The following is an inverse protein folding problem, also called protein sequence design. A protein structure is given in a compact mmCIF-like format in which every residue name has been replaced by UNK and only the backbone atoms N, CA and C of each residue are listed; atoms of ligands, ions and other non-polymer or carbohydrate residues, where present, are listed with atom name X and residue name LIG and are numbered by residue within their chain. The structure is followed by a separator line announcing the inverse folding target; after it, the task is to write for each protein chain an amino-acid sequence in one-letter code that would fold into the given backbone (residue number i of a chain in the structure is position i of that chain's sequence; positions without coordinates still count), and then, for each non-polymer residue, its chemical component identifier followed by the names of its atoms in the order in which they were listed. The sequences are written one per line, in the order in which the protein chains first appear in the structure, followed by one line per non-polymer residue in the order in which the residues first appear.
data_IF_714078079048
#
_entry.id   IF_714078079048
#
_cell.length_a   1.000
_cell.length_b   1.000
_cell.length_c   1.000
_cell.angle_alpha   90.00
_cell.angle_beta   90.00
_cell.angle_gamma   90.00
#
_symmetry.space_group_name_H-M   'P 1'
#
loop_
_entity.id
_entity.type
_entity.pdbx_description
1 polymer ?
#
# COMPACT_ATOMS: atom_id res chain seq x y z
N UNK A 1 -7.70 -53.54 -7.28
CA UNK A 1 -6.28 -52.42 -6.34
C UNK A 1 -6.18 -51.31 -7.24
N UNK A 2 -5.68 -52.15 -8.32
CA UNK A 2 -5.24 -50.71 -9.72
C UNK A 2 -6.27 -49.84 -9.36
N UNK A 3 -7.79 -50.02 -9.93
CA UNK A 3 -8.90 -48.92 -9.97
C UNK A 3 -9.54 -48.54 -9.14
N UNK A 4 -9.21 -49.11 -7.62
CA UNK A 4 -9.04 -48.28 -6.59
C UNK A 4 -8.09 -47.17 -5.93
N UNK A 5 -7.23 -47.56 -6.57
CA UNK A 5 -6.27 -45.97 -6.18
C UNK A 5 -6.47 -45.54 -7.41
N UNK A 6 -6.68 -45.38 -8.69
CA UNK A 6 -7.45 -44.52 -9.56
C UNK A 6 -8.36 -43.66 -8.99
N UNK A 7 -9.25 -44.48 -8.49
CA UNK A 7 -10.05 -43.21 -7.93
C UNK A 7 -9.84 -42.67 -6.82
N UNK A 8 -8.95 -43.11 -5.74
CA UNK A 8 -8.21 -42.28 -4.52
C UNK A 8 -7.76 -41.28 -5.65
N UNK A 9 -6.27 -41.59 -6.41
CA UNK A 9 -6.11 -40.51 -6.62
C UNK A 9 -6.42 -39.12 -7.96
N UNK A 10 -7.79 -39.82 -8.31
CA UNK A 10 -8.80 -38.69 -9.05
C UNK A 10 -9.45 -38.18 -7.75
N UNK A 11 -10.21 -38.77 -6.34
CA UNK A 11 -10.35 -37.80 -5.92
C UNK A 11 -9.71 -36.37 -5.21
N UNK A 12 -8.34 -37.28 -4.77
CA UNK A 12 -7.52 -36.03 -4.94
C UNK A 12 -7.23 -34.81 -5.73
N UNK A 13 -6.63 -35.51 -6.96
CA UNK A 13 -7.07 -33.93 -8.08
C UNK A 13 -7.98 -33.19 -8.00
N UNK A 14 -9.20 -33.85 -7.37
CA UNK A 14 -10.50 -32.89 -7.07
C UNK A 14 -10.82 -32.07 -5.98
N UNK A 15 -10.41 -32.84 -5.24
CA UNK A 15 -9.96 -31.83 -3.82
C UNK A 15 -9.26 -30.60 -4.08
N UNK A 16 -7.86 -30.97 -5.10
CA UNK A 16 -6.72 -29.70 -5.18
C UNK A 16 -7.60 -28.96 -6.14
N UNK A 17 -7.97 -29.41 -6.84
CA UNK A 17 -8.71 -28.38 -8.13
C UNK A 17 -10.11 -27.49 -7.11
N UNK A 18 -10.98 -27.78 -6.53
CA UNK A 18 -11.80 -27.28 -5.17
C UNK A 18 -11.16 -26.32 -4.52
N UNK A 19 -9.77 -26.81 -3.57
CA UNK A 19 -8.96 -26.01 -3.06
C UNK A 19 -8.67 -24.89 -3.77
N UNK A 20 -8.13 -24.90 -4.97
CA UNK A 20 -7.67 -23.61 -5.93
C UNK A 20 -8.72 -22.69 -6.45
N UNK A 21 -9.89 -23.49 -7.11
CA UNK A 21 -11.29 -22.34 -7.28
C UNK A 21 -11.71 -21.88 -5.99
N UNK A 22 -11.13 -22.33 -4.82
CA UNK A 22 -11.96 -21.31 -3.22
C UNK A 22 -11.28 -20.18 -3.22
N UNK A 23 -9.93 -20.97 -3.31
CA UNK A 23 -8.81 -19.64 -3.27
C UNK A 23 -8.53 -18.48 -4.06
N UNK A 24 -9.46 -18.97 -5.09
CA UNK A 24 -9.73 -18.00 -6.46
C UNK A 24 -11.11 -16.92 -6.04
N UNK A 25 -12.10 -17.52 -5.64
CA UNK A 25 -12.93 -17.32 -5.57
C UNK A 25 -13.23 -16.17 -3.79
N UNK A 26 -11.88 -16.58 -3.25
CA UNK A 26 -11.39 -15.81 -1.89
C UNK A 26 -10.97 -14.44 -2.25
N UNK A 27 -10.13 -14.32 -3.32
CA UNK A 27 -9.33 -13.13 -4.25
C UNK A 27 -9.68 -12.61 -4.64
N UNK A 28 -11.59 -12.68 -5.82
CA UNK A 28 -12.59 -12.65 -6.20
C UNK A 28 -12.77 -11.48 -5.03
N UNK A 29 -13.36 -12.11 -3.86
CA UNK A 29 -14.32 -11.58 -2.48
C UNK A 29 -12.96 -10.12 -2.19
N UNK A 30 -11.94 -10.71 -1.93
CA UNK A 30 -11.03 -9.66 -1.57
C UNK A 30 -10.93 -8.25 -2.37
N UNK A 31 -10.93 -8.22 -3.26
CA UNK A 31 -10.49 -7.12 -4.63
C UNK A 31 -12.24 -6.26 -4.84
N UNK A 32 -13.40 -7.22 -5.01
CA UNK A 32 -14.21 -6.74 -4.48
C UNK A 32 -14.27 -5.74 -3.79
N UNK A 33 -14.69 -6.11 -2.17
CA UNK A 33 -13.94 -5.39 -1.37
C UNK A 33 -13.35 -3.99 -1.33
N UNK A 34 -12.35 -4.58 -2.31
CA UNK A 34 -11.39 -3.27 -2.45
C UNK A 34 -11.90 -2.46 -3.16
N UNK A 35 -12.98 -2.57 -3.88
CA UNK A 35 -13.05 -1.65 -5.42
C UNK A 35 -14.79 -1.47 -4.88
N UNK A 36 -15.11 -1.54 -3.77
CA UNK A 36 -16.42 -1.36 -3.61
C UNK A 36 -16.00 0.17 -2.25
N UNK A 37 -17.16 1.46 -2.68
CA UNK A 37 -16.76 2.09 -1.28
C UNK A 37 -17.91 2.34 -0.86
N UNK A 38 -19.30 1.74 -0.71
CA UNK A 38 -20.49 1.14 -0.25
C UNK A 38 -20.63 0.52 0.85
N UNK A 39 -20.66 0.41 2.16
CA UNK A 39 -20.72 -0.25 2.83
C UNK A 39 -22.01 -2.00 3.06
N UNK A 40 -23.11 -0.85 2.14
CA UNK A 40 -24.49 -1.20 1.85
C UNK A 40 -24.08 -3.02 0.72
N UNK A 41 -23.25 -2.81 -0.19
CA UNK A 41 -22.50 -3.37 -0.49
C UNK A 41 -21.71 -4.51 -0.17
N UNK A 42 -21.03 -4.66 1.04
CA UNK A 42 -19.97 -5.20 2.00
C UNK A 42 -20.61 -6.14 2.72
N UNK A 43 -22.06 -6.36 2.53
CA UNK A 43 -23.15 -7.19 3.04
C UNK A 43 -22.87 -9.11 2.29
N UNK A 44 -22.77 -10.30 3.22
CA UNK A 44 -23.38 -11.45 2.44
C UNK A 44 -24.16 -11.64 1.35
N UNK A 45 -25.31 -11.08 1.73
CA UNK A 45 -26.38 -10.80 0.49
C UNK A 45 -25.88 -10.24 -0.52
N UNK A 46 -25.39 -8.96 -0.32
CA UNK A 46 -25.16 -8.00 -1.51
C UNK A 46 -23.76 -7.99 -2.23
N UNK A 47 -23.08 -8.96 -1.50
CA UNK A 47 -22.10 -9.81 -2.14
C UNK A 47 -22.47 -11.01 -2.80
N UNK A 48 -23.20 -11.72 -2.66
CA UNK A 48 -23.75 -13.03 -3.04
C UNK A 48 -24.49 -12.45 -4.40
N UNK A 49 -25.08 -11.16 -4.43
CA UNK A 49 -25.89 -11.21 -5.65
C UNK A 49 -25.31 -9.84 -6.76
N UNK A 50 -24.03 -9.43 -6.52
CA UNK A 50 -23.19 -8.57 -7.44
C UNK A 50 -21.93 -9.35 -7.68
N UNK A 51 -21.62 -10.62 -7.27
CA UNK A 51 -20.80 -11.79 -7.89
C UNK A 51 -21.94 -12.57 -8.69
N UNK A 52 -22.61 -12.83 -8.04
CA UNK A 52 -23.49 -13.75 -8.92
C UNK A 52 -23.41 -15.27 -9.07
N UNK A 53 -23.04 -14.86 -6.83
CA UNK A 53 -22.47 -16.54 -6.25
C UNK A 53 -23.33 -16.86 -5.73
N UNK A 54 -23.63 -18.18 -5.30
CA UNK A 54 -25.08 -18.81 -4.30
C UNK A 54 -24.23 -18.28 -3.00
N UNK A 55 -25.76 -17.97 -2.06
CA UNK A 55 -25.25 -17.14 -0.81
C UNK A 55 -24.54 -17.98 0.27
N UNK A 56 -24.30 -19.66 -0.14
CA UNK A 56 -23.79 -20.35 0.65
C UNK A 56 -22.09 -20.57 1.08
N UNK A 57 -22.14 -20.65 -0.48
CA UNK A 57 -20.69 -20.13 -1.18
C UNK A 57 -19.84 -19.17 -0.21
N UNK A 58 -20.58 -17.66 -0.58
CA UNK A 58 -20.12 -16.42 -0.43
C UNK A 58 -20.08 -16.78 1.27
N UNK A 59 -20.93 -17.24 1.96
CA UNK A 59 -20.56 -17.26 3.32
C UNK A 59 -19.60 -18.32 3.95
N UNK A 60 -19.30 -19.30 3.22
CA UNK A 60 -18.52 -20.05 3.66
C UNK A 60 -16.60 -19.65 3.17
N UNK A 61 -16.78 -18.57 2.13
CA UNK A 61 -15.31 -18.50 1.96
C UNK A 61 -15.24 -17.16 2.77
N UNK A 62 -16.37 -16.25 3.11
CA UNK A 62 -16.48 -15.10 4.34
C UNK A 62 -15.87 -15.70 5.58
N UNK A 63 -16.13 -16.59 6.02
CA UNK A 63 -16.07 -17.26 7.23
C UNK A 63 -13.93 -17.79 7.25
N UNK A 64 -14.27 -17.98 6.48
CA UNK A 64 -12.75 -18.12 6.18
C UNK A 64 -11.79 -17.11 6.18
N UNK A 65 -12.58 -15.95 5.55
CA UNK A 65 -11.42 -14.84 5.13
C UNK A 65 -11.79 -14.25 6.83
N UNK A 66 -12.51 -14.52 7.40
CA UNK A 66 -13.51 -13.82 9.07
C UNK A 66 -12.07 -13.95 9.82
N UNK A 67 -11.11 -15.02 10.06
CA UNK A 67 -10.45 -15.99 10.78
C UNK A 67 -8.96 -14.41 10.76
N UNK A 68 -8.50 -14.07 9.79
CA UNK A 68 -7.57 -13.45 9.73
C UNK A 68 -7.19 -11.77 9.18
N UNK A 69 -8.42 -12.19 8.18
CA UNK A 69 -8.47 -11.56 6.54
C UNK A 69 -8.96 -10.06 7.10
N UNK A 70 -10.45 -10.88 7.60
CA UNK A 70 -11.97 -9.61 7.28
C UNK A 70 -12.01 -9.69 9.32
N UNK A 71 -13.00 -8.21 9.15
CA UNK A 71 -13.60 -8.75 10.48
C UNK A 71 -15.13 -8.16 10.08
N UNK A 72 -16.05 -8.13 10.94
CA UNK A 72 -17.63 -8.08 10.75
C UNK A 72 -17.84 -7.45 11.64
N UNK A 73 -18.52 -6.00 11.21
CA UNK A 73 -18.78 -5.09 11.98
C UNK A 73 -20.57 -4.60 11.49
N UNK A 74 -20.99 -4.29 13.11
CA UNK A 74 -22.43 -4.28 12.64
C UNK A 74 -22.58 -2.29 12.55
N UNK A 75 -24.05 -2.18 11.37
CA UNK A 75 -23.98 -0.76 11.22
C UNK A 75 -25.74 -0.87 11.33
N UNK A 76 -26.07 -0.14 12.42
CA UNK A 76 -27.31 -0.73 12.67
C UNK A 76 -27.83 -2.20 12.72
N UNK A 77 -28.76 -2.51 11.63
CA UNK A 77 -29.40 -3.95 11.30
C UNK A 77 -28.27 -4.80 10.17
N UNK A 78 -27.15 -3.95 9.42
CA UNK A 78 -26.43 -4.99 8.49
C UNK A 78 -25.02 -5.21 8.88
N UNK A 79 -24.64 -6.16 8.93
CA UNK A 79 -23.41 -7.20 9.09
C UNK A 79 -22.53 -6.86 7.97
N UNK A 80 -21.57 -5.73 8.28
CA UNK A 80 -20.44 -5.74 6.68
C UNK A 80 -19.64 -6.57 6.95
N UNK A 81 -18.77 -7.06 6.11
CA UNK A 81 -17.55 -7.41 6.29
C UNK A 81 -16.57 -6.63 5.91
N UNK A 82 -15.73 -6.08 6.86
CA UNK A 82 -14.19 -4.84 6.44
C UNK A 82 -13.13 -5.67 6.40
N UNK A 83 -12.29 -4.95 6.13
CA UNK A 83 -10.77 -5.33 6.04
C UNK A 83 -10.51 -5.33 7.75
N UNK A 84 -9.78 -6.45 8.32
CA UNK A 84 -8.97 -6.21 9.54
C UNK A 84 -7.57 -5.44 9.38
N UNK A 85 -7.38 -4.59 10.45
CA UNK A 85 -5.46 -3.69 10.07
C UNK A 85 -4.85 -4.60 9.31
N UNK A 86 -4.75 -6.13 9.84
CA UNK A 86 -3.51 -6.77 9.07
C UNK A 86 -3.51 -7.50 7.71
N UNK A 87 -5.47 -7.26 7.24
CA UNK A 87 -5.90 -8.46 6.68
C UNK A 87 -5.79 -8.56 5.50
N UNK A 88 -5.02 -7.08 4.58
CA UNK A 88 -4.67 -6.85 3.29
C UNK A 88 -3.02 -7.78 3.42
N UNK A 89 -2.00 -7.64 4.33
CA UNK A 89 -1.01 -8.23 4.51
C UNK A 89 -1.33 -9.45 4.29
N UNK A 90 -2.17 -10.17 5.40
CA UNK A 90 -2.58 -11.39 6.03
C UNK A 90 -3.14 -12.66 4.16
N UNK A 91 -3.36 -11.32 3.51
CA UNK A 91 -3.94 -11.83 2.41
C UNK A 91 -3.24 -12.28 1.26
N UNK A 92 -1.94 -11.31 1.54
CA UNK A 92 -1.27 -11.49 0.59
C UNK A 92 -0.06 -12.65 0.94
N UNK A 93 0.33 -13.24 2.18
CA UNK A 93 1.02 -13.45 3.13
C UNK A 93 0.99 -15.08 3.05
N UNK A 94 -0.53 -15.61 2.97
CA UNK A 94 -1.25 -16.53 3.33
C UNK A 94 -1.76 -17.30 2.57
N UNK A 95 -2.10 -16.50 1.61
CA UNK A 95 -3.44 -16.50 0.98
C UNK A 95 -3.15 -16.35 -0.45
N UNK A 96 -2.02 -15.43 -0.93
CA UNK A 96 -1.26 -15.34 -2.36
C UNK A 96 -2.07 -14.65 -3.27
N UNK A 97 -2.57 -13.26 -2.44
CA UNK A 97 -2.87 -12.60 -3.01
C UNK A 97 -2.22 -11.94 -4.00
N UNK A 98 -3.08 -11.47 -5.11
CA UNK A 98 -2.05 -10.87 -6.38
C UNK A 98 -3.02 -9.88 -7.01
N UNK A 99 -2.37 -8.49 -7.70
CA UNK A 99 -2.56 -7.78 -8.56
C UNK A 99 -1.91 -7.90 -9.61
N UNK A 100 -2.73 -7.02 -10.82
CA UNK A 100 -1.91 -6.67 -11.84
C UNK A 100 -1.53 -5.14 -11.58
N UNK A 101 -1.02 -4.59 -12.58
CA UNK A 101 -0.67 -3.04 -12.39
C UNK A 101 -1.83 -2.61 -12.72
N UNK A 102 -2.25 -2.72 -13.84
CA UNK A 102 -3.68 -2.27 -13.86
C UNK A 102 -4.89 -2.59 -12.67
N UNK A 103 -5.04 -3.72 -12.26
CA UNK A 103 -5.98 -3.76 -10.91
C UNK A 103 -5.69 -2.82 -9.66
N UNK A 104 -3.97 -2.57 -9.88
CA UNK A 104 -3.34 -1.50 -8.77
C UNK A 104 -4.31 -0.18 -9.27
N UNK A 105 -4.00 0.22 -10.56
CA UNK A 105 -4.26 1.77 -11.00
C UNK A 105 -5.90 1.74 -10.86
N UNK A 106 -6.62 0.95 -10.71
CA UNK A 106 -8.38 1.07 -11.07
C UNK A 106 -8.97 1.10 -9.44
N UNK A 107 -8.23 -0.03 -8.62
CA UNK A 107 -8.71 -0.22 -7.68
C UNK A 107 -8.44 0.96 -6.85
N UNK A 108 -6.76 1.41 -6.84
CA UNK A 108 -6.56 2.01 -5.28
C UNK A 108 -6.42 3.47 -5.78
N UNK A 109 -6.59 4.07 -7.07
CA UNK A 109 -6.56 5.57 -7.46
C UNK A 109 -7.58 6.31 -6.29
N UNK A 110 -7.08 7.80 -6.17
CA UNK A 110 -8.02 8.37 -6.10
C UNK A 110 -9.52 8.60 -7.00
N UNK A 111 -10.56 8.78 -6.49
CA UNK A 111 -11.64 8.60 -7.19
C UNK A 111 -11.65 10.19 -7.12
N UNK A 112 -13.01 10.64 -8.10
CA UNK A 112 -13.27 12.01 -7.97
C UNK A 112 -14.84 12.27 -8.62
N UNK A 113 -16.08 12.12 -7.83
CA UNK A 113 -17.58 12.56 -8.20
C UNK A 113 -17.79 13.82 -8.60
N UNK A 114 -18.34 14.10 -9.55
CA UNK A 114 -19.20 15.73 -9.45
C UNK A 114 -20.46 15.77 -9.46
N UNK A 115 -21.00 16.70 -9.20
CA UNK A 115 -22.32 16.42 -8.13
C UNK A 115 -22.51 15.92 -6.82
N UNK A 116 -24.32 15.96 -6.59
CA UNK A 116 -24.00 15.19 -4.86
C UNK A 116 -23.93 13.74 -5.07
N UNK A 117 -22.97 13.52 -4.38
CA UNK A 117 -22.24 12.25 -4.04
C UNK A 117 -22.97 12.16 -2.84
N UNK A 118 -23.72 10.72 -2.47
CA UNK A 118 -24.26 11.10 -1.19
C UNK A 118 -23.16 9.90 -0.38
N UNK A 119 -22.85 9.94 0.27
CA UNK A 119 -21.68 8.91 1.02
C UNK A 119 -22.96 7.78 1.78
N UNK A 120 -22.70 6.65 1.27
CA UNK A 120 -22.80 5.30 2.16
C UNK A 120 -21.63 4.31 2.26
N UNK A 121 -20.21 5.17 2.66
CA UNK A 121 -18.96 4.37 3.37
C UNK A 121 -18.35 5.32 3.86
N UNK A 122 -17.25 4.13 4.16
CA UNK A 122 -16.11 5.02 5.10
C UNK A 122 -14.85 4.99 3.94
N UNK A 123 -14.46 6.38 3.54
CA UNK A 123 -13.53 6.71 2.86
C UNK A 123 -12.38 7.50 3.67
N UNK A 124 -11.57 7.40 3.20
CA UNK A 124 -10.00 7.64 4.13
C UNK A 124 -8.98 7.90 2.85
N UNK A 125 -8.76 8.66 2.51
CA UNK A 125 -9.47 10.28 2.46
C UNK A 125 -10.38 10.27 1.89
N UNK A 126 -10.70 11.52 2.29
CA UNK A 126 -12.22 12.20 1.38
C UNK A 126 -11.99 13.77 1.23
N UNK A 127 -12.24 14.63 0.49
CA UNK A 127 -12.56 15.98 0.75
C UNK A 127 -13.65 16.66 -0.57
N UNK A 128 -14.58 17.28 0.09
CA UNK A 128 -15.63 17.54 -0.44
C UNK A 128 -15.21 18.90 -0.41
N UNK A 129 -15.81 19.73 -1.58
CA UNK A 129 -15.89 21.30 -2.00
C UNK A 129 -16.35 21.59 -3.49
N UNK A 130 -16.53 22.68 -3.33
CA UNK A 130 -17.75 23.36 -4.77
C UNK A 130 -16.37 23.63 -5.26
N UNK A 131 -16.59 22.84 -6.75
CA UNK A 131 -15.34 22.99 -8.02
C UNK A 131 -15.70 24.49 -8.67
N UNK A 132 -14.45 24.96 -9.39
CA UNK A 132 -14.94 26.46 -9.91
C UNK A 132 -16.00 26.57 -10.83
N UNK A 133 -16.87 25.67 -11.09
CA UNK A 133 -17.95 25.93 -11.99
C UNK A 133 -19.41 25.74 -10.45
N UNK A 134 -19.00 26.46 -9.26
CA UNK A 134 -20.14 26.50 -8.41
C UNK A 134 -20.67 24.29 -7.95
N UNK A 135 -20.01 23.96 -9.10
CA UNK A 135 -20.78 22.55 -8.11
C UNK A 135 -20.05 21.80 -7.66
N UNK A 136 -20.66 20.77 -6.38
CA UNK A 136 -19.64 19.96 -5.55
C UNK A 136 -18.80 19.35 -6.51
N UNK A 137 -17.48 18.90 -6.02
CA UNK A 137 -16.69 18.17 -6.35
C UNK A 137 -16.37 17.07 -4.76
N UNK A 138 -16.29 16.13 -5.50
CA UNK A 138 -15.79 14.95 -4.04
C UNK A 138 -14.66 14.65 -4.71
N UNK A 139 -13.23 14.36 -3.78
CA UNK A 139 -12.25 13.65 -4.00
C UNK A 139 -12.17 12.65 -3.36
N UNK A 140 -12.09 11.22 -3.22
CA UNK A 140 -11.92 10.24 -2.25
C UNK A 140 -11.12 8.87 -3.04
N UNK A 141 -10.50 7.77 -1.59
CA UNK A 141 -10.47 6.86 -1.67
C UNK A 141 -11.50 6.22 -0.45
N UNK A 142 -12.06 4.82 -1.09
CA UNK A 142 -12.07 3.97 -0.05
C UNK A 142 -11.53 3.34 0.32
N UNK A 143 -12.04 3.05 2.04
CA UNK A 143 -11.59 2.78 3.33
C UNK A 143 -10.63 1.94 2.97
N UNK A 144 -10.90 0.67 2.31
CA UNK A 144 -10.36 -0.60 2.21
C UNK A 144 -9.44 -0.52 0.56
N UNK A 145 -9.24 -0.04 -0.51
CA UNK A 145 -8.62 0.63 -1.07
C UNK A 145 -7.20 1.36 -0.92
N UNK A 146 -7.71 2.43 0.44
CA UNK A 146 -6.48 3.35 0.97
C UNK A 146 -5.75 2.58 1.88
N UNK A 147 -6.19 1.16 2.90
CA UNK A 147 -5.66 0.11 3.43
C UNK A 147 -4.97 -0.65 2.69
N UNK A 148 -5.54 -1.24 1.54
CA UNK A 148 -4.64 -1.63 1.09
C UNK A 148 -2.96 -0.93 -0.13
N UNK A 149 -3.39 0.34 -0.31
CA UNK A 149 -2.14 1.58 -1.07
C UNK A 149 -1.55 1.06 0.04
N UNK A 150 -1.73 1.60 1.60
CA UNK A 150 -0.70 2.08 2.45
C UNK A 150 -0.25 1.02 3.17
N UNK A 151 -0.83 -0.33 2.86
CA UNK A 151 0.00 -1.62 3.30
C UNK A 151 1.03 -2.12 1.98
N UNK A 152 0.66 -1.99 0.92
CA UNK A 152 1.90 -2.03 -0.27
C UNK A 152 3.22 -1.64 0.19
N UNK A 153 2.51 -0.21 -0.22
CA UNK A 153 3.89 1.09 0.27
C UNK A 153 4.89 0.63 1.17
N UNK A 154 3.86 0.74 2.75
CA UNK A 154 4.82 0.89 3.93
C UNK A 154 5.57 -0.28 3.75
N UNK A 155 4.88 -1.40 3.06
CA UNK A 155 5.49 -2.77 3.46
C UNK A 155 6.88 -2.70 2.21
N UNK A 156 6.76 -1.82 1.40
CA UNK A 156 8.03 -1.88 0.36
C UNK A 156 9.10 -1.08 0.89
N UNK A 157 8.12 0.30 1.52
CA UNK A 157 9.36 1.04 2.14
C UNK A 157 10.47 0.48 3.30
N UNK A 158 9.50 -0.33 3.93
CA UNK A 158 10.57 -1.10 4.76
C UNK A 158 11.42 -1.75 4.22
N UNK A 159 11.54 -2.83 3.62
CA UNK A 159 11.77 -3.87 2.80
C UNK A 159 13.36 -2.87 2.49
N UNK A 160 13.03 -1.75 1.48
CA UNK A 160 14.13 -0.70 1.48
C UNK A 160 14.53 -0.31 2.59
N UNK A 161 14.07 0.02 3.47
CA UNK A 161 15.32 0.63 5.50
C UNK A 161 15.68 -0.44 5.79
N UNK A 162 15.35 -1.85 5.31
CA UNK A 162 16.14 -2.83 6.23
C UNK A 162 17.38 -3.36 5.40
N UNK A 163 17.13 -2.56 4.08
CA UNK A 163 18.50 -2.75 3.07
C UNK A 163 19.60 -1.40 3.63
N UNK A 164 18.68 -0.50 3.89
CA UNK A 164 19.60 0.55 4.79
C UNK A 164 19.87 0.45 6.30
N UNK A 165 19.05 -1.05 6.81
CA UNK A 165 19.43 -1.32 8.32
C UNK A 165 20.88 -1.59 8.71
N UNK A 166 21.84 -1.75 7.61
CA UNK A 166 23.37 -1.28 7.95
C UNK A 166 24.03 0.13 8.55
N UNK A 167 23.01 1.25 8.47
CA UNK A 167 23.09 2.00 9.22
C UNK A 167 22.22 2.51 10.23
N UNK A 168 21.17 1.53 10.50
CA UNK A 168 20.04 1.48 11.56
C UNK A 168 20.86 0.65 12.61
N UNK A 169 21.51 -0.14 12.35
CA UNK A 169 22.31 -1.06 13.18
C UNK A 169 23.41 0.26 13.97
N UNK A 170 23.60 0.84 13.00
CA UNK A 170 24.60 2.38 13.99
C UNK A 170 23.60 3.36 14.29
N UNK A 171 22.42 3.56 14.06
CA UNK A 171 21.99 4.47 14.75
C UNK A 171 21.54 3.59 16.08
N UNK A 172 21.27 2.31 16.23
CA UNK A 172 20.45 1.53 17.39
C UNK A 172 21.82 1.45 18.26
N UNK A 173 23.04 1.30 18.02
CA UNK A 173 24.43 1.50 18.32
C UNK A 173 24.85 2.77 19.07
N UNK A 174 24.78 3.85 18.22
CA UNK A 174 24.50 5.45 18.40
C UNK A 174 23.97 5.40 19.62
N UNK A 175 22.59 4.81 19.56
CA UNK A 175 21.36 4.98 20.36
C UNK A 175 21.85 4.26 21.92
N UNK A 176 22.75 3.05 21.52
CA UNK A 176 22.93 2.23 22.81
C UNK A 176 24.54 2.70 23.36
N UNK A 177 25.06 3.52 22.47
CA UNK A 177 26.19 3.88 22.95
C UNK A 177 26.06 5.14 23.77
N UNK A 178 24.84 6.40 23.34
CA UNK A 178 24.40 7.27 24.26
C UNK A 178 23.27 6.95 25.40
N UNK A 179 22.48 6.09 25.31
CA UNK A 179 21.67 5.97 26.66
C UNK A 179 22.10 4.97 27.14
N UNK A 180 22.67 3.79 27.10
CA UNK A 180 23.28 2.47 27.15
C UNK A 180 22.08 0.97 27.02
N UNK A 181 22.58 -0.21 27.27
CA UNK A 181 21.43 -1.25 26.87
C UNK A 181 19.97 -1.18 27.76
N UNK A 182 20.81 -0.62 28.92
CA UNK A 182 19.45 -0.68 30.11
C UNK A 182 18.69 0.37 29.75
N UNK A 183 19.21 2.02 29.82
CA UNK A 183 18.76 3.12 29.37
C UNK A 183 17.72 2.86 28.05
N UNK A 184 18.60 2.24 26.91
CA UNK A 184 17.32 1.90 26.16
C UNK A 184 15.87 0.84 26.36
N UNK A 185 16.22 0.01 27.23
CA UNK A 185 15.02 -0.75 27.49
C UNK A 185 13.71 -0.29 28.43
N UNK A 186 14.55 0.42 29.05
CA UNK A 186 13.46 0.98 30.42
C UNK A 186 13.08 2.48 29.65
N UNK A 187 13.30 3.18 28.76
CA UNK A 187 13.22 3.88 27.27
C UNK A 187 11.92 3.33 26.36
N UNK A 188 12.06 2.23 26.10
CA UNK A 188 11.23 1.19 25.27
C UNK A 188 9.94 0.84 26.54
N UNK A 189 9.70 0.75 27.93
CA UNK A 189 9.31 0.24 28.42
C UNK A 189 8.14 1.61 28.57
N UNK A 190 8.21 2.55 28.59
CA UNK A 190 8.22 4.33 28.45
C UNK A 190 7.68 4.78 27.50
N UNK A 191 7.01 2.85 26.51
CA UNK A 191 6.06 3.24 24.87
C UNK A 191 4.92 4.17 25.27
N UNK A 192 4.14 3.49 26.57
CA UNK A 192 2.92 4.56 27.08
C UNK A 192 3.27 5.91 27.04
N UNK A 193 3.68 6.06 27.84
CA UNK A 193 4.30 7.61 28.30
C UNK A 193 4.71 8.71 26.93
N UNK A 194 5.71 7.88 26.65
CA UNK A 194 5.88 8.66 24.86
C UNK A 194 4.97 8.62 24.49
N UNK A 195 4.05 7.77 23.89
CA UNK A 195 2.83 7.99 23.35
C UNK A 195 1.79 8.91 23.96
N UNK A 196 1.72 9.14 25.03
CA UNK A 196 1.10 9.77 25.82
C UNK A 196 1.28 11.42 25.75
N UNK A 197 2.61 11.62 25.77
CA UNK A 197 3.70 12.92 25.53
C UNK A 197 3.22 13.25 23.91
N UNK A 198 3.17 12.24 23.04
CA UNK A 198 3.60 12.52 21.36
C UNK A 198 1.95 13.61 21.52
N UNK A 199 0.70 13.11 22.25
CA UNK A 199 -0.11 13.98 21.68
C UNK A 199 -0.20 15.53 22.09
N UNK A 200 0.65 15.83 23.29
CA UNK A 200 0.72 16.93 23.15
C UNK A 200 1.48 17.87 22.36
N UNK A 201 2.83 17.36 21.78
CA UNK A 201 3.49 17.24 20.55
C UNK A 201 2.84 17.56 19.04
N UNK A 202 1.84 16.94 18.67
CA UNK A 202 1.06 16.69 17.63
C UNK A 202 -0.58 17.14 18.12
N UNK A 203 -0.96 18.76 18.48
CA UNK A 203 -2.18 19.01 18.73
C UNK A 203 -3.01 18.96 17.23
N UNK A 204 -3.30 17.62 17.35
CA UNK A 204 -4.18 17.42 15.36
C UNK A 204 -4.78 18.63 15.26
N UNK A 205 -4.00 18.90 13.56
CA UNK A 205 -4.41 20.12 12.43
C UNK A 205 -5.58 19.81 12.27
N UNK A 206 -6.53 18.65 12.36
CA UNK A 206 -7.52 18.31 11.78
C UNK A 206 -8.42 19.60 10.67
N UNK A 207 -8.09 20.66 11.23
CA UNK A 207 -8.62 22.09 10.25
C UNK A 207 -7.83 22.71 9.07
N UNK A 208 -6.24 22.05 9.50
CA UNK A 208 -5.81 23.48 8.21
C UNK A 208 -5.97 22.28 7.23
N UNK A 209 -6.41 22.34 6.01
CA UNK A 209 -6.60 21.50 4.58
C UNK A 209 -5.12 20.98 3.95
N UNK A 210 -4.01 21.33 4.52
CA UNK A 210 -2.46 21.15 4.14
C UNK A 210 -2.43 19.98 4.46
N UNK A 211 -1.98 18.64 4.24
CA UNK A 211 -1.73 17.74 4.94
C UNK A 211 -0.69 18.47 6.09
N UNK A 212 -0.68 17.56 7.58
CA UNK A 212 0.05 17.71 8.53
C UNK A 212 1.42 17.78 8.43
N UNK A 213 1.48 17.37 7.91
CA UNK A 213 3.50 16.85 7.79
C UNK A 213 4.06 17.80 6.92
N UNK A 214 3.86 18.61 5.85
CA UNK A 214 3.88 19.29 4.93
C UNK A 214 3.61 20.47 5.91
N UNK A 215 3.13 21.13 6.84
CA UNK A 215 3.33 22.05 7.50
C UNK A 215 4.06 22.39 9.26
N UNK A 216 4.37 20.97 9.44
CA UNK A 216 4.46 20.34 10.62
C UNK A 216 6.07 21.24 11.54
N UNK A 217 7.23 20.98 10.35
CA UNK A 217 8.36 22.04 10.46
C UNK A 217 8.57 23.12 10.31
N UNK A 218 7.27 24.25 10.44
CA UNK A 218 7.27 25.91 9.96
C UNK A 218 5.46 25.75 10.82
N UNK A 219 4.95 25.03 11.55
CA UNK A 219 3.58 25.25 12.35
C UNK A 219 4.02 26.37 13.24
N UNK A 220 4.77 26.66 13.95
CA UNK A 220 4.78 27.77 14.68
C UNK A 220 5.46 28.97 14.43
N UNK A 221 5.86 28.94 13.01
CA UNK A 221 6.23 30.37 12.65
C UNK A 221 5.42 30.92 11.30
N UNK A 222 4.17 30.11 11.11
CA UNK A 222 2.95 30.58 10.22
C UNK A 222 2.52 31.46 10.49
N UNK A 223 1.99 31.72 12.19
CA UNK A 223 1.39 33.31 12.16
C UNK A 223 2.35 34.33 11.57
N UNK A 224 3.78 34.36 11.70
CA UNK A 224 4.17 35.59 11.57
C UNK A 224 4.91 35.02 9.82
N UNK A 225 4.85 34.33 8.98
CA UNK A 225 5.08 34.62 7.81
C UNK A 225 4.35 35.04 7.00
N UNK A 226 4.42 35.85 5.78
CA UNK A 226 3.76 36.60 4.49
C UNK A 226 3.51 35.26 3.70
N UNK A 227 2.50 35.39 2.92
CA UNK A 227 1.69 33.56 2.40
C UNK A 227 2.55 33.54 1.21
N UNK A 228 3.75 34.55 0.48
CA UNK A 228 4.48 34.19 -0.23
C UNK A 228 6.21 33.06 0.35
N UNK A 229 6.08 33.45 1.49
CA UNK A 229 7.16 32.69 2.85
C UNK A 229 6.18 31.47 2.73
N UNK A 230 5.10 31.20 3.08
CA UNK A 230 4.65 29.93 3.22
C UNK A 230 4.48 28.88 1.97
N UNK A 231 4.34 29.93 0.79
CA UNK A 231 4.33 29.10 -0.50
C UNK A 231 5.56 28.99 -0.73
N UNK A 232 6.61 29.41 -0.22
CA UNK A 232 8.25 28.96 -0.57
C UNK A 232 8.66 27.65 0.49
N UNK A 233 7.98 27.90 1.76
CA UNK A 233 8.35 26.56 2.72
C UNK A 233 7.71 25.38 2.55
N UNK A 234 6.15 25.60 2.12
CA UNK A 234 5.46 24.33 1.34
C UNK A 234 6.29 23.91 0.29
N UNK A 235 6.01 24.42 -0.56
CA UNK A 235 7.54 23.92 -1.81
C UNK A 235 8.60 23.47 -1.70
N UNK A 236 9.21 23.77 -0.79
CA UNK A 236 10.53 23.47 -0.36
C UNK A 236 10.91 21.88 0.77
N UNK A 237 9.71 21.76 1.74
CA UNK A 237 9.11 20.81 1.99
C UNK A 237 8.82 19.34 1.26
N UNK A 238 7.92 19.86 0.48
CA UNK A 238 7.44 18.78 -0.55
C UNK A 238 8.49 18.33 -1.56
N UNK A 239 9.48 18.88 -1.91
CA UNK A 239 10.74 18.97 -3.08
C UNK A 239 11.49 18.30 -1.93
N UNK A 240 11.94 18.54 -1.09
CA UNK A 240 12.35 17.62 -0.26
C UNK A 240 12.33 16.06 0.10
N UNK A 241 10.82 15.71 0.30
CA UNK A 241 10.08 14.59 0.11
C UNK A 241 9.79 13.85 -0.75
N UNK A 242 9.85 14.76 -1.57
CA UNK A 242 9.91 14.14 -3.23
C UNK A 242 11.46 13.57 -3.64
N UNK A 243 12.23 14.40 -3.31
CA UNK A 243 13.54 13.66 -3.55
C UNK A 243 14.61 12.36 -2.38
N UNK A 244 13.67 12.36 -1.56
CA UNK A 244 13.42 11.30 -0.75
C UNK A 244 13.34 9.95 -0.98
N UNK A 245 11.93 10.53 -2.30
CA UNK A 245 11.16 9.28 -2.29
C UNK A 245 12.09 8.81 -3.78
N UNK A 246 12.12 10.12 -4.59
CA UNK A 246 13.04 9.47 -6.00
C UNK A 246 14.22 8.24 -5.07
N UNK A 247 14.98 9.39 -4.25
CA UNK A 247 15.84 8.62 -3.84
C UNK A 247 15.88 7.22 -3.66
N UNK A 248 15.05 6.79 -2.67
CA UNK A 248 14.38 5.35 -2.24
C UNK A 248 14.16 4.67 -3.55
N UNK A 249 13.65 5.13 -4.39
CA UNK A 249 13.00 4.37 -5.55
C UNK A 249 14.43 4.00 -7.12
N UNK A 250 15.27 5.10 -6.75
CA UNK A 250 16.29 4.89 -7.64
C UNK A 250 17.43 3.63 -6.48
N UNK A 251 17.64 3.52 -5.47
CA UNK A 251 18.09 2.95 -4.66
C UNK A 251 17.65 1.10 -5.49
N UNK A 252 16.06 1.15 -5.64
CA UNK A 252 15.57 -0.04 -5.44
C UNK A 252 16.01 -0.37 -7.21
N UNK A 253 15.88 0.69 -8.15
CA UNK A 253 16.12 0.50 -9.62
C UNK A 253 17.80 -0.23 -9.41
N UNK A 254 18.51 0.37 -8.54
CA UNK A 254 20.27 -0.19 -8.76
C UNK A 254 19.95 -1.12 -8.57
N UNK A 255 19.43 -2.47 -7.37
CA UNK A 255 19.55 -3.68 -6.88
C UNK A 255 18.72 -4.26 -8.23
N UNK A 256 17.65 -3.67 -8.79
CA UNK A 256 17.11 -4.44 -9.81
C UNK A 256 17.67 -4.52 -10.95
N UNK A 257 18.90 -3.45 -11.69
CA UNK A 257 19.98 -3.68 -12.00
C UNK A 257 20.73 -4.22 -12.30
N UNK A 258 21.75 -4.41 -10.71
CA UNK A 258 22.29 -5.37 -10.62
C UNK A 258 22.06 -7.01 -10.72
N UNK A 259 20.77 -7.07 -10.43
CA UNK A 259 20.16 -8.44 -9.77
C UNK A 259 18.88 -8.81 -10.83
N UNK A 260 18.19 -8.24 -11.86
CA UNK A 260 17.32 -9.05 -12.56
C UNK A 260 16.36 -9.11 -11.31
N UNK A 261 15.02 -9.50 -12.32
CA UNK A 261 13.80 -9.79 -11.70
C UNK A 261 13.91 -10.95 -10.65
N UNK A 262 14.90 -12.03 -11.52
CA UNK A 262 14.63 -13.07 -11.10
C UNK A 262 15.19 -13.26 -9.27
N UNK A 263 16.30 -12.29 -9.58
CA UNK A 263 17.54 -12.19 -8.57
C UNK A 263 16.94 -11.63 -7.38
N UNK A 264 15.82 -10.07 -7.57
CA UNK A 264 15.62 -9.28 -6.74
C UNK A 264 14.25 -10.40 -5.83
N UNK A 265 13.67 -11.10 -6.89
CA UNK A 265 12.50 -11.98 -5.72
C UNK A 265 12.93 -13.02 -5.04
N UNK A 266 14.36 -13.81 -5.24
CA UNK A 266 15.32 -14.73 -5.06
C UNK A 266 15.51 -14.14 -3.60
N UNK A 267 16.43 -12.61 -3.43
CA UNK A 267 17.10 -11.73 -2.36
C UNK A 267 15.81 -11.76 -1.40
N UNK A 268 15.08 -11.55 -1.73
CA UNK A 268 13.55 -11.07 -0.92
C UNK A 268 12.78 -12.17 -0.44
N UNK A 269 13.05 -13.53 -0.54
CA UNK A 269 12.83 -14.67 -0.13
C UNK A 269 13.07 -14.93 1.28
N UNK A 270 11.90 -15.35 1.88
CA UNK A 270 11.72 -15.35 3.38
C UNK A 270 11.69 -14.39 4.11
N UNK A 271 12.00 -13.02 3.78
CA UNK A 271 12.21 -11.70 4.11
C UNK A 271 10.79 -11.31 5.02
N UNK A 272 10.82 -11.26 6.41
CA UNK A 272 9.51 -10.81 6.89
C UNK A 272 9.49 -9.19 7.19
N UNK A 273 7.87 -8.78 6.58
CA UNK A 273 7.15 -7.94 6.46
C UNK A 273 7.24 -7.18 7.80
N UNK A 274 7.83 -6.25 8.29
CA UNK A 274 7.34 -5.10 9.46
C UNK A 274 6.22 -5.02 9.69
N UNK A 275 5.59 -3.98 8.84
CA UNK A 275 4.32 -3.54 8.64
C UNK A 275 3.10 -4.41 8.20
N UNK A 276 1.93 -3.97 8.81
CA UNK A 276 0.87 -5.05 8.84
C UNK A 276 1.30 -6.57 8.41
N UNK A 277 1.85 -7.04 9.74
CA UNK A 277 2.33 -8.28 9.59
C UNK A 277 1.03 -9.03 10.53
N UNK A 278 0.46 -10.37 10.43
CA UNK A 278 -0.16 -11.06 10.85
C UNK A 278 0.84 -12.11 11.83
N UNK A 279 0.94 -11.89 13.52
CA UNK A 279 1.58 -12.41 14.21
C UNK A 279 1.14 -12.99 15.01
N UNK A 280 1.72 -14.45 15.98
CA UNK A 280 1.10 -15.38 16.77
C UNK A 280 0.07 -16.54 16.51
N UNK A 281 0.09 -16.53 14.81
CA UNK A 281 -0.37 -17.91 14.58
C UNK A 281 0.45 -18.88 14.61
N UNK A 282 -0.09 -20.11 13.62
CA UNK A 282 0.79 -21.36 14.06
C UNK A 282 1.09 -21.60 12.59
N UNK A 283 0.31 -21.00 11.35
CA UNK A 283 0.29 -21.63 9.84
C UNK A 283 2.01 -20.34 9.40
N UNK A 284 2.07 -21.13 8.23
CA UNK A 284 3.44 -20.33 7.96
C UNK A 284 3.01 -19.59 6.46
N UNK A 285 3.31 -18.36 7.08
CA UNK A 285 3.65 -17.67 5.62
C UNK A 285 4.55 -17.73 4.74
N UNK A 286 4.07 -17.38 3.37
CA UNK A 286 4.92 -17.13 2.57
C UNK A 286 5.64 -16.14 1.81
N UNK A 287 6.62 -15.54 2.80
CA UNK A 287 6.81 -14.16 2.65
C UNK A 287 8.18 -14.29 1.52
N UNK A 288 7.39 -13.07 0.74
CA UNK A 288 8.18 -13.30 -0.32
C UNK A 288 8.41 -11.29 -1.20
N UNK A 289 8.84 -11.18 -2.15
CA UNK A 289 8.68 -9.69 -2.52
C UNK A 289 7.52 -10.00 -3.89
N UNK A 290 6.70 -8.90 -3.75
CA UNK A 290 5.15 -8.60 -4.44
C UNK A 290 5.75 -7.53 -5.27
N UNK A 291 5.47 -7.87 -6.84
CA UNK A 291 5.28 -6.38 -7.49
C UNK A 291 4.76 -5.52 -7.25
N UNK A 292 3.51 -5.57 -6.76
CA UNK A 292 2.05 -5.12 -6.26
C UNK A 292 2.98 -4.06 -5.18
N UNK A 293 3.75 -3.93 -4.66
CA UNK A 293 4.80 -3.19 -3.60
C UNK A 293 5.47 -1.77 -4.47
N UNK A 294 6.00 -2.05 -5.71
CA UNK A 294 6.20 -1.09 -6.37
C UNK A 294 5.00 -0.58 -7.13
N UNK A 295 3.91 -0.92 -8.13
CA UNK A 295 2.48 -0.42 -8.64
C UNK A 295 2.13 0.27 -7.60
N UNK A 296 2.18 -0.03 -6.50
CA UNK A 296 1.52 0.88 -5.42
C UNK A 296 1.74 2.25 -5.27
N UNK A 297 3.41 2.29 -5.09
CA UNK A 297 4.31 3.10 -4.64
C UNK A 297 4.84 3.90 -5.73
N UNK A 298 4.46 3.45 -6.86
CA UNK A 298 4.79 4.20 -8.23
C UNK A 298 3.36 5.27 -8.56
N UNK A 299 1.95 4.47 -8.51
CA UNK A 299 1.30 5.04 -7.86
C UNK A 299 0.82 6.32 -7.11
N UNK A 300 1.31 5.86 -6.04
CA UNK A 300 1.25 6.58 -5.02
C UNK A 300 2.24 8.25 -5.55
N UNK A 301 3.50 7.82 -5.82
CA UNK A 301 4.31 8.90 -6.38
C UNK A 301 3.35 9.85 -7.35
N UNK A 302 2.89 9.05 -8.64
CA UNK A 302 2.34 10.05 -9.20
C UNK A 302 1.33 10.28 -9.37
N UNK A 303 0.52 10.65 -8.09
CA UNK A 303 -0.49 11.07 -7.27
C UNK A 303 0.35 12.42 -6.50
N UNK A 304 1.61 12.15 -5.98
CA UNK A 304 2.04 13.00 -5.41
C UNK A 304 2.81 14.16 -6.25
N UNK A 305 3.38 13.91 -7.55
CA UNK A 305 3.45 14.61 -8.63
C UNK A 305 2.14 15.38 -9.12
N UNK A 306 0.86 14.84 -9.27
CA UNK A 306 -0.07 15.81 -9.28
C UNK A 306 -0.30 17.01 -8.46
N UNK A 307 0.08 16.40 -6.73
CA UNK A 307 -0.07 17.58 -6.27
C UNK A 307 1.04 18.52 -6.02
N UNK A 308 2.42 18.12 -6.68
CA UNK A 308 3.58 18.96 -6.83
C UNK A 308 3.33 19.90 -7.52
N UNK A 309 2.52 19.65 -9.08
CA UNK A 309 2.24 20.46 -10.12
C UNK A 309 1.69 21.82 -9.85
N UNK A 310 0.66 21.62 -8.79
CA UNK A 310 -0.29 22.58 -7.99
C UNK A 310 0.27 23.35 -7.01
N UNK A 311 0.99 22.56 -6.83
CA UNK A 311 2.57 23.49 -5.60
C UNK A 311 3.41 24.85 -6.28
N UNK A 312 3.43 24.29 -7.61
CA UNK A 312 4.64 25.08 -8.63
C UNK A 312 6.06 24.42 -8.00
N UNK A 313 6.05 22.98 -7.91
CA UNK A 313 7.56 22.31 -7.73
C UNK A 313 7.94 22.43 -8.45
N UNK A 314 9.60 22.41 -8.87
CA UNK A 314 10.44 21.94 -9.51
C UNK A 314 10.13 21.36 -10.95
N UNK A 315 9.75 21.72 -12.53
CA UNK A 315 8.47 20.81 -13.38
C UNK A 315 9.87 19.38 -13.75
N UNK A 316 11.03 19.85 -13.25
CA UNK A 316 12.17 18.64 -13.80
C UNK A 316 12.28 17.97 -12.56
N UNK A 317 12.17 18.01 -11.34
CA UNK A 317 11.58 16.81 -10.72
C UNK A 317 10.29 16.30 -10.96
N UNK A 318 9.50 16.83 -10.68
CA UNK A 318 8.53 15.95 -11.30
C UNK A 318 8.49 14.79 -12.95
N UNK A 319 8.79 15.65 -13.53
CA UNK A 319 9.11 14.38 -15.16
C UNK A 319 9.97 13.69 -14.22
N UNK A 320 11.59 13.30 -13.84
CA UNK A 320 12.40 12.64 -13.35
C UNK A 320 11.39 11.69 -12.24
N UNK A 321 10.24 12.23 -11.42
CA UNK A 321 9.28 11.51 -11.24
C UNK A 321 8.38 10.00 -11.14
N UNK A 322 7.59 11.32 -12.60
CA UNK A 322 6.96 10.45 -13.71
C UNK A 322 8.10 9.58 -14.23
N UNK A 323 8.89 9.63 -14.61
CA UNK A 323 9.72 8.82 -15.65
C UNK A 323 10.02 7.25 -14.74
N UNK A 324 10.74 7.86 -13.89
CA UNK A 324 10.97 6.74 -12.88
C UNK A 324 10.07 5.89 -12.64
N UNK A 325 9.06 6.38 -12.17
CA UNK A 325 7.65 5.27 -11.59
C UNK A 325 7.33 4.68 -12.90
N UNK A 326 7.26 5.21 -14.29
CA UNK A 326 6.97 4.27 -15.32
C UNK A 326 7.79 3.26 -16.04
N UNK A 327 9.42 4.20 -15.82
CA UNK A 327 10.59 2.57 -16.05
C UNK A 327 10.48 1.79 -14.90
N UNK A 328 10.08 1.71 -13.55
CA UNK A 328 9.99 0.87 -12.78
C UNK A 328 8.82 -0.12 -13.17
N UNK A 329 7.69 -0.15 -13.13
CA UNK A 329 6.58 -0.29 -13.48
C UNK A 329 6.73 -1.00 -14.56
N UNK A 330 7.81 -0.78 -15.84
CA UNK A 330 7.45 -1.30 -16.97
C UNK A 330 8.13 -2.86 -16.80
N UNK A 331 9.47 -2.45 -15.99
CA UNK A 331 10.75 -3.41 -15.60
C UNK A 331 10.29 -4.47 -14.95
N UNK A 332 9.26 -4.36 -13.86
CA UNK A 332 8.58 -5.93 -13.50
C UNK A 332 7.63 -6.19 -14.43
N UNK A 333 6.96 -5.75 -15.60
CA UNK A 333 5.55 -6.16 -16.06
C UNK A 333 6.48 -6.87 -17.20
N UNK A 334 7.74 -6.91 -17.85
CA UNK A 334 8.37 -7.49 -18.62
C UNK A 334 9.52 -8.07 -18.20
N UNK A 335 9.65 -8.46 -16.84
CA UNK A 335 10.33 -8.78 -16.00
C UNK A 335 11.87 -8.76 -16.62
N UNK A 336 12.58 -7.09 -16.56
CA UNK A 336 13.70 -7.04 -16.66
C UNK A 336 14.99 -7.87 -16.39
N UNK A 337 16.50 -8.30 -16.28
CA UNK A 337 16.70 -9.49 -16.38
C UNK A 337 18.23 -8.64 -15.02
N UNK A 338 18.12 -7.10 -15.56
CA UNK A 338 19.44 -6.59 -15.46
C UNK A 338 20.81 -5.97 -16.14
N UNK A 339 21.51 -5.54 -16.25
CA UNK A 339 22.30 -4.27 -16.80
C UNK A 339 22.68 -6.00 -17.47
N UNK A 340 23.32 -6.95 -17.10
CA UNK A 340 24.35 -7.83 -17.72
C UNK A 340 23.84 -8.49 -18.47
N UNK A 341 22.75 -8.72 -18.62
CA UNK A 341 21.71 -9.65 -19.18
C UNK A 341 21.59 -8.66 -20.36
N UNK A 342 20.63 -7.55 -20.02
CA UNK A 342 20.45 -6.71 -21.12
C UNK A 342 20.84 -5.84 -21.57
N UNK A 343 22.63 -6.02 -21.64
CA UNK A 343 23.13 -4.88 -22.23
C UNK A 343 23.03 -3.32 -22.02
N UNK A 344 21.99 -2.91 -21.10
CA UNK A 344 21.55 -1.63 -20.85
C UNK A 344 21.65 -1.37 -19.62
N UNK A 345 21.69 0.00 -19.31
CA UNK A 345 21.33 0.09 -17.73
C UNK A 345 19.55 -0.13 -17.45
N UNK A 346 18.98 0.15 -16.63
CA UNK A 346 17.74 0.13 -16.03
C UNK A 346 16.91 0.97 -16.78
N UNK A 347 17.13 2.35 -16.44
CA UNK A 347 17.02 3.87 -17.35
C UNK A 347 17.24 3.62 -18.83
N UNK A 348 17.99 3.57 -19.58
CA UNK A 348 17.96 3.50 -20.96
C UNK A 348 16.95 2.51 -21.63
N UNK A 349 16.94 1.20 -20.71
CA UNK A 349 16.10 0.06 -21.50
C UNK A 349 15.07 0.46 -20.99
N UNK A 350 14.47 0.81 -19.99
CA UNK A 350 13.02 1.40 -19.61
C UNK A 350 12.69 2.67 -20.80
N UNK A 351 13.57 3.86 -20.89
CA UNK A 351 13.15 4.47 -22.26
C UNK A 351 12.83 3.84 -23.15
N UNK A 352 13.98 2.86 -23.46
CA UNK A 352 13.74 2.30 -25.05
C UNK A 352 12.06 1.27 -24.70
N UNK A 353 12.03 0.86 -24.12
CA UNK A 353 10.75 -0.26 -23.79
C UNK A 353 8.78 0.97 -23.72
N UNK A 354 9.49 1.75 -23.55
CA UNK A 354 8.11 3.35 -23.51
C UNK A 354 8.07 3.68 -25.02
N UNK A 355 8.96 3.69 -25.58
CA UNK A 355 8.99 4.20 -27.02
C UNK A 355 8.22 3.27 -28.54
N UNK A 356 8.06 2.40 -27.67
CA UNK A 356 7.74 1.20 -28.82
C UNK A 356 6.05 0.91 -28.01
#
# INVERSE_FOLDING_TARGET
MESLKKAAQEYVKAIESVREARKRLAEVIIKYLIATDDLTKCTELAISQNLGLPRSVVRSILAELSEHVLEVREFGRAKVYMFSKVGIGAALDYMGLQFTREEINELLRAREVKGAHRFRGIYTPLVAMKGDDGKPVCRFRGYAADLCLDTLVKRFLYLLLEEIEVKVETVAEKLKAAFGERGLKELKLLAPESSAFQKLIEPVSKQLFLHEWLIRGIADQLVEMSPDEIRRAIVKEFETALKRVITMLKRFGSMLERMGYEGLHKYFKGRNPIAYRLSGIEAKPDYRFHDEYVWATTLALREGCVMAEKLGVNPELIKEARLLADILDIALEKKYRGAEAEGLSLMEWGIRQLSK
#
